data_IF_357051329167
#
_entry.id   IF_357051329167
#
_cell.length_a   1.000
_cell.length_b   1.000
_cell.length_c   1.000
_cell.angle_alpha   90.00
_cell.angle_beta   90.00
_cell.angle_gamma   90.00
#
_symmetry.space_group_name_H-M   'P 1'
#
loop_
_entity.id
_entity.type
_entity.pdbx_description
1 polymer ?
#
# COMPACT_ATOMS: atom_id res chain seq x y z
N UNK A 1 -20.34 -23.04 22.33
CA UNK A 1 -20.77 -21.85 23.03
C UNK A 1 -19.55 -20.83 22.05
N UNK A 2 -20.36 -19.67 21.37
CA UNK A 2 -19.51 -18.81 20.26
C UNK A 2 -18.72 -18.32 21.57
N UNK A 3 -17.36 -18.45 21.21
CA UNK A 3 -16.29 -16.88 22.06
C UNK A 3 -16.97 -16.01 22.09
N UNK A 4 -17.37 -15.16 23.11
CA UNK A 4 -17.78 -13.83 23.23
C UNK A 4 -16.66 -12.95 23.66
N UNK A 5 -15.09 -13.13 23.08
CA UNK A 5 -14.25 -12.11 23.63
C UNK A 5 -14.59 -10.77 22.44
N UNK A 6 -14.67 -9.61 23.14
CA UNK A 6 -14.61 -8.77 22.75
C UNK A 6 -13.85 -8.39 21.89
N UNK A 7 -14.00 -8.02 20.22
CA UNK A 7 -12.74 -7.58 19.54
C UNK A 7 -11.91 -6.75 19.80
N UNK A 8 -10.52 -6.79 20.36
CA UNK A 8 -10.18 -5.63 20.54
C UNK A 8 -10.50 -4.20 19.56
N UNK A 9 -9.89 -3.05 20.49
CA UNK A 9 -10.66 -1.88 20.36
C UNK A 9 -9.39 -1.10 19.16
N UNK A 10 -9.48 -1.98 18.21
CA UNK A 10 -8.45 -1.31 17.11
C UNK A 10 -8.80 -1.37 15.83
N UNK A 11 -7.94 -1.15 14.98
CA UNK A 11 -8.61 -0.94 13.44
C UNK A 11 -8.55 -1.98 12.86
N UNK A 12 -8.17 -3.35 13.06
CA UNK A 12 -8.53 -4.75 12.49
C UNK A 12 -9.60 -5.23 13.28
N UNK A 13 -9.47 -5.10 14.52
CA UNK A 13 -10.48 -5.56 15.17
C UNK A 13 -12.01 -5.07 15.27
N UNK A 14 -11.88 -3.71 14.75
CA UNK A 14 -13.24 -3.30 14.05
C UNK A 14 -13.88 -3.78 12.60
N UNK A 15 -13.08 -3.70 12.50
CA UNK A 15 -13.34 -4.33 10.67
C UNK A 15 -14.35 -5.27 10.67
N UNK A 16 -15.69 -5.03 10.03
CA UNK A 16 -16.80 -5.66 10.08
C UNK A 16 -16.09 -7.28 8.89
N UNK A 17 -16.66 -8.45 8.92
CA UNK A 17 -16.22 -9.56 8.61
C UNK A 17 -16.77 -9.10 6.89
N UNK A 18 -16.03 -9.55 5.93
CA UNK A 18 -16.11 -9.81 4.13
C UNK A 18 -15.86 -10.72 3.86
N UNK A 19 -16.81 -11.38 2.82
CA UNK A 19 -16.86 -12.54 2.00
C UNK A 19 -15.56 -12.36 0.85
N UNK A 20 -14.77 -11.31 0.63
CA UNK A 20 -13.95 -11.13 -0.49
C UNK A 20 -13.05 -10.72 0.48
N UNK A 21 -12.73 -10.48 1.46
CA UNK A 21 -11.10 -10.36 2.45
C UNK A 21 -10.49 -11.88 2.82
N UNK A 22 -9.79 -12.12 2.28
CA UNK A 22 -8.89 -13.10 2.05
C UNK A 22 -8.13 -13.67 3.03
N UNK A 23 -7.40 -14.43 3.62
CA UNK A 23 -5.92 -14.62 3.91
C UNK A 23 -5.20 -14.06 2.71
N UNK A 24 -5.25 -13.82 1.65
CA UNK A 24 -3.78 -13.50 0.56
C UNK A 24 -4.47 -11.60 1.44
N UNK A 25 -5.14 -11.32 1.64
CA UNK A 25 -5.31 -9.29 1.71
C UNK A 25 -4.92 -9.91 3.02
N UNK A 26 -4.97 -10.75 3.86
CA UNK A 26 -4.21 -10.09 5.33
C UNK A 26 -2.94 -10.26 5.53
N UNK A 27 -2.48 -11.01 4.74
CA UNK A 27 -0.75 -10.63 4.41
C UNK A 27 -0.34 -9.84 3.53
N UNK A 28 -1.04 -9.25 2.15
CA UNK A 28 -0.71 -7.97 1.65
C UNK A 28 -0.81 -6.97 2.56
N UNK A 29 -1.79 -6.75 3.67
CA UNK A 29 -2.15 -5.43 4.32
C UNK A 29 -0.87 -5.76 5.50
N UNK A 30 -0.89 -7.47 6.24
CA UNK A 30 0.49 -6.99 7.05
C UNK A 30 2.22 -6.75 6.42
N UNK A 31 2.04 -7.06 4.91
CA UNK A 31 3.37 -6.46 4.73
C UNK A 31 3.60 -4.95 4.08
N UNK A 32 2.32 -4.45 3.49
CA UNK A 32 1.99 -3.17 3.97
C UNK A 32 2.11 -2.13 5.10
N UNK A 33 1.88 -2.76 6.22
CA UNK A 33 1.67 -2.53 7.33
C UNK A 33 3.60 -2.40 7.80
N UNK A 34 4.30 -3.29 8.03
CA UNK A 34 5.40 -3.65 8.08
C UNK A 34 6.71 -2.61 6.97
N UNK A 35 6.06 -2.30 6.04
CA UNK A 35 6.52 -1.53 5.38
C UNK A 35 6.74 0.02 6.07
N UNK A 36 5.39 0.61 6.26
CA UNK A 36 4.86 1.47 6.44
C UNK A 36 5.38 1.92 7.97
N UNK A 37 5.50 1.27 9.24
CA UNK A 37 6.16 1.35 10.22
C UNK A 37 7.98 1.25 10.39
N UNK A 38 8.36 0.92 9.11
CA UNK A 38 9.89 0.61 9.66
C UNK A 38 9.91 1.64 8.29
N UNK A 39 9.87 1.85 7.12
CA UNK A 39 10.39 3.23 6.68
C UNK A 39 9.55 4.12 6.43
N UNK A 40 8.36 4.71 6.81
CA UNK A 40 7.54 5.88 6.60
C UNK A 40 7.32 6.12 8.34
N UNK A 41 7.20 5.59 9.08
CA UNK A 41 6.13 6.13 10.62
C UNK A 41 7.68 6.60 11.51
N UNK A 42 8.52 6.41 11.53
CA UNK A 42 9.54 7.05 11.96
C UNK A 42 10.06 8.39 11.74
N UNK A 43 10.35 8.28 10.08
CA UNK A 43 10.43 9.71 9.45
C UNK A 43 9.55 11.08 9.50
N UNK A 44 7.92 10.49 9.22
CA UNK A 44 7.23 11.49 9.09
C UNK A 44 7.04 12.83 9.54
N UNK A 45 7.75 13.32 11.07
CA UNK A 45 7.64 14.38 11.27
C UNK A 45 9.17 15.26 10.99
N UNK A 46 9.95 14.58 10.50
CA UNK A 46 11.02 15.41 9.36
C UNK A 46 10.58 15.88 8.13
N UNK A 47 10.46 14.85 7.80
CA UNK A 47 9.59 14.88 6.39
C UNK A 47 8.37 15.87 6.39
N UNK A 48 7.72 16.66 6.91
CA UNK A 48 6.54 17.52 7.54
C UNK A 48 7.23 18.58 7.34
N UNK A 49 8.36 18.80 8.42
CA UNK A 49 9.09 19.55 8.56
C UNK A 49 10.05 20.55 7.25
N UNK A 50 10.18 19.41 6.72
CA UNK A 50 10.90 19.79 5.14
C UNK A 50 10.23 19.97 4.14
N UNK A 51 9.12 19.48 4.07
CA UNK A 51 8.13 19.47 2.75
C UNK A 51 9.10 18.27 1.78
N UNK A 52 9.69 17.86 2.03
CA UNK A 52 10.31 16.92 1.03
C UNK A 52 10.75 15.11 1.94
N UNK A 53 10.76 14.24 1.22
CA UNK A 53 10.97 12.75 1.57
C UNK A 53 12.27 12.06 0.93
N UNK A 54 13.21 11.24 1.04
CA UNK A 54 13.97 11.02 0.31
C UNK A 54 14.12 10.38 -0.61
N UNK A 55 14.38 10.03 -2.07
CA UNK A 55 14.38 9.43 -3.42
C UNK A 55 14.43 7.70 -3.07
N UNK A 56 15.02 7.73 -2.12
CA UNK A 56 15.26 6.08 -1.61
C UNK A 56 14.47 5.44 -1.07
N UNK A 57 13.28 5.67 -0.53
CA UNK A 57 11.65 5.61 -0.07
C UNK A 57 11.15 4.93 -1.33
N UNK A 58 11.47 5.54 -2.71
CA UNK A 58 10.62 4.73 -4.29
C UNK A 58 11.56 3.38 -4.11
N UNK A 59 13.23 3.71 -4.08
CA UNK A 59 13.76 2.32 -4.19
C UNK A 59 13.14 1.00 -3.46
N UNK A 60 12.75 1.30 -2.24
CA UNK A 60 12.58 0.86 -0.94
C UNK A 60 11.10 -0.03 -1.46
N UNK A 61 10.22 1.10 -1.61
CA UNK A 61 9.37 0.35 -2.10
C UNK A 61 8.83 -0.39 -3.39
N UNK A 62 10.02 -0.15 -4.38
CA UNK A 62 9.86 -1.11 -5.52
C UNK A 62 9.98 -2.30 -5.59
N UNK A 63 11.06 -2.64 -4.41
CA UNK A 63 11.66 -3.85 -4.15
C UNK A 63 10.54 -4.33 -2.91
N UNK A 64 10.12 -3.71 -2.27
CA UNK A 64 9.22 -4.43 -1.46
C UNK A 64 7.64 -4.93 -2.71
N UNK A 65 8.05 -4.38 -3.98
CA UNK A 65 6.95 -5.23 -4.50
C UNK A 65 5.81 -3.93 -5.03
N UNK A 66 5.53 -2.73 -4.26
CA UNK A 66 4.35 -1.76 -3.81
C UNK A 66 4.66 -1.35 -5.31
N UNK A 67 5.08 -0.65 -5.58
CA UNK A 67 5.16 0.12 -6.84
C UNK A 67 4.64 -0.36 -8.18
N UNK A 68 5.00 -1.58 -8.11
CA UNK A 68 4.93 -2.38 -9.59
C UNK A 68 3.47 -2.97 -8.83
N UNK A 69 2.44 -3.32 -8.08
CA UNK A 69 1.47 -3.54 -8.03
C UNK A 69 0.67 -3.40 -9.36
N UNK A 70 -0.33 -4.37 -9.65
CA UNK A 70 -1.10 -4.88 -10.70
C UNK A 70 -0.25 -4.32 -11.94
N UNK A 71 0.70 -4.13 -12.34
CA UNK A 71 1.23 -3.95 -13.43
C UNK A 71 1.92 -5.48 -13.64
N UNK A 72 1.90 -5.66 -15.45
CA UNK A 72 2.59 -6.70 -16.00
C UNK A 72 4.15 -7.26 -15.34
N UNK A 73 4.52 -8.60 -15.14
CA UNK A 73 6.04 -8.59 -14.59
C UNK A 73 7.00 -8.55 -15.69
N UNK A 74 6.96 -8.30 -17.18
CA UNK A 74 7.69 -8.24 -18.46
C UNK A 74 8.12 -6.75 -18.38
N UNK A 75 7.17 -5.67 -17.90
CA UNK A 75 7.19 -4.49 -17.54
C UNK A 75 7.74 -4.16 -16.11
N UNK A 76 8.41 -5.17 -14.87
CA UNK A 76 8.88 -4.87 -13.99
C UNK A 76 7.81 -4.77 -12.55
N UNK A 77 6.50 -4.97 -13.14
CA UNK A 77 5.23 -5.29 -12.35
C UNK A 77 5.32 -6.26 -11.17
N UNK A 78 4.48 -6.74 -10.41
CA UNK A 78 4.46 -7.36 -9.62
C UNK A 78 3.15 -8.66 -9.94
N UNK A 79 2.51 -8.33 -11.03
CA UNK A 79 1.37 -9.14 -11.55
C UNK A 79 0.29 -8.39 -11.67
N UNK A 80 -0.37 -9.04 -12.13
CA UNK A 80 -2.30 -8.37 -12.59
C UNK A 80 -3.04 -8.99 -11.90
N UNK A 81 -2.92 -9.89 -11.09
CA UNK A 81 -3.54 -10.95 -9.79
C UNK A 81 -4.16 -10.12 -8.88
N UNK A 82 -4.34 -8.78 -9.19
CA UNK A 82 -4.74 -7.38 -8.24
C UNK A 82 -6.27 -7.17 -8.06
N UNK A 83 -6.91 -7.34 -6.88
CA UNK A 83 -8.72 -6.85 -6.67
C UNK A 83 -8.52 -5.42 -6.19
N UNK A 84 -9.78 -5.01 -6.13
CA UNK A 84 -10.11 -3.97 -5.48
C UNK A 84 -9.92 -3.82 -4.13
N UNK A 85 -9.79 -4.90 -3.28
CA UNK A 85 -9.32 -5.09 -1.83
C UNK A 85 -8.07 -4.38 -1.62
N UNK A 86 -6.96 -5.50 -2.33
CA UNK A 86 -5.38 -4.75 -2.62
C UNK A 86 -5.22 -3.38 -2.53
N UNK A 87 -6.39 -2.97 -3.43
CA UNK A 87 -5.99 -1.51 -3.85
C UNK A 87 -6.89 -0.61 -2.82
N UNK A 88 -8.03 -0.84 -1.68
CA UNK A 88 -8.38 -0.13 -0.80
C UNK A 88 -7.17 -0.83 0.59
N UNK A 89 -6.72 -2.04 0.79
CA UNK A 89 -5.37 -2.03 1.82
C UNK A 89 -4.28 -1.20 1.81
N UNK A 90 -3.90 -1.21 0.33
CA UNK A 90 -3.11 0.12 0.15
C UNK A 90 -3.11 1.28 0.78
N UNK A 91 -4.31 1.88 0.32
CA UNK A 91 -4.86 2.67 0.94
C UNK A 91 -4.55 3.79 2.19
N UNK A 92 -5.68 2.06 3.01
CA UNK A 92 -5.21 1.91 4.34
C UNK A 92 -4.74 2.42 5.15
N UNK A 93 -3.57 1.12 4.82
CA UNK A 93 -1.83 1.04 5.65
C UNK A 93 -1.22 2.85 5.40
N UNK A 94 -1.52 3.33 4.03
CA UNK A 94 -0.17 4.75 3.59
C UNK A 94 -1.40 5.40 4.28
N UNK A 95 -2.37 5.44 4.83
CA UNK A 95 -3.20 6.62 5.37
C UNK A 95 -3.20 6.81 6.57
N UNK A 96 -2.93 5.44 7.44
CA UNK A 96 -3.19 4.88 8.97
C UNK A 96 -2.14 6.10 9.40
N UNK A 97 -1.14 6.45 9.02
CA UNK A 97 0.03 7.88 9.39
C UNK A 97 -0.75 8.97 9.09
N UNK A 98 -1.95 9.24 8.79
CA UNK A 98 -2.19 10.72 8.20
C UNK A 98 -1.37 11.59 7.24
N UNK A 99 -0.43 11.23 6.75
CA UNK A 99 0.07 11.39 5.43
C UNK A 99 0.05 10.95 4.44
N UNK A 100 -0.79 11.65 3.53
CA UNK A 100 -1.69 11.92 2.71
C UNK A 100 -0.50 12.01 1.29
N UNK A 101 0.55 12.52 1.26
CA UNK A 101 2.04 13.05 0.33
C UNK A 101 2.27 11.57 -0.26
N UNK A 102 2.88 10.94 0.77
CA UNK A 102 3.85 9.79 0.63
C UNK A 102 2.70 9.09 -0.13
N UNK A 103 1.23 8.95 0.23
CA UNK A 103 0.72 8.02 -0.77
C UNK A 103 0.69 8.57 -1.84
N UNK A 104 0.24 9.53 -1.99
CA UNK A 104 0.22 10.32 -3.51
C UNK A 104 1.41 10.04 -4.63
N UNK A 105 2.19 10.19 -4.14
CA UNK A 105 3.43 9.93 -4.84
C UNK A 105 3.94 8.75 -4.87
N UNK A 106 3.52 7.82 -4.00
CA UNK A 106 4.00 6.66 -4.15
C UNK A 106 2.76 5.54 -5.27
N UNK A 107 1.95 5.85 -5.19
CA UNK A 107 0.59 5.76 -5.70
C UNK A 107 0.73 6.31 -7.28
N UNK A 108 1.88 7.36 -7.75
CA UNK A 108 1.55 7.78 -8.92
C UNK A 108 1.68 7.01 -9.95
N UNK A 109 2.38 5.72 -10.37
CA UNK A 109 2.67 5.11 -10.99
C UNK A 109 1.40 4.45 -11.88
N UNK A 110 0.14 4.71 -11.03
CA UNK A 110 -1.28 3.89 -11.13
C UNK A 110 -1.76 4.76 -12.33
N UNK A 111 -1.63 6.45 -12.25
CA UNK A 111 -1.61 7.28 -12.72
C UNK A 111 -1.24 7.59 -14.24
N UNK A 112 0.42 7.69 -14.11
CA UNK A 112 1.06 7.55 -15.01
C UNK A 112 1.16 6.59 -16.14
N UNK A 113 1.56 5.43 -15.61
CA UNK A 113 1.63 3.91 -16.44
C UNK A 113 0.59 4.01 -17.32
N UNK A 114 -0.33 3.77 -16.74
CA UNK A 114 -1.77 3.23 -17.61
C UNK A 114 -1.90 3.84 -19.13
N UNK A 115 -1.61 5.25 -19.05
CA UNK A 115 -1.67 5.60 -20.73
C UNK A 115 -0.60 5.30 -21.41
N UNK A 116 0.94 5.45 -20.87
CA UNK A 116 2.68 4.81 -21.67
C UNK A 116 1.98 3.80 -21.97
N UNK A 117 1.50 2.95 -20.96
CA UNK A 117 1.25 1.12 -21.74
C UNK A 117 0.79 1.23 -22.94
N UNK A 118 -0.66 1.77 -22.77
CA UNK A 118 -1.21 1.25 -23.69
C UNK A 118 -1.38 2.47 -25.16
N UNK A 119 -0.36 3.00 -25.01
CA UNK A 119 -0.19 4.20 -25.83
C UNK A 119 1.04 4.45 -26.58
N UNK A 120 2.18 4.42 -25.71
CA UNK A 120 3.00 4.85 -25.45
C UNK A 120 3.90 4.42 -26.79
N UNK A 121 4.97 5.30 -27.42
CA UNK A 121 6.15 4.27 -28.27
C UNK A 121 7.04 3.94 -27.71
N UNK A 122 7.84 2.96 -28.41
CA UNK A 122 8.92 2.04 -27.85
C UNK A 122 10.08 3.13 -27.32
#
# INVERSE_FOLDING_TARGET
MADHTAPALDFDGLRPPSPFLTERHDAWRRQLRTFVDTHIAPNLKEWDAASDFPDSLYVEAAKAGILGMGFRADLGGTGEDIDLWDRIIFAEEFFRLGSGVVFADLATPWIALPPIISGGAP
#
